data_IF_407898957009
#
_entry.id   IF_407898957009
#
_cell.length_a   1.000
_cell.length_b   1.000
_cell.length_c   1.000
_cell.angle_alpha   90.00
_cell.angle_beta   90.00
_cell.angle_gamma   90.00
#
_symmetry.space_group_name_H-M   'P 1'
#
loop_
_entity.id
_entity.type
_entity.pdbx_description
1 polymer ?
#
# COMPACT_ATOMS: atom_id res chain seq x y z
N UNK A 1 12.75 -12.51 -43.56
CA UNK A 1 11.70 -12.66 -42.83
C UNK A 1 11.71 -11.23 -41.94
N UNK A 2 10.32 -11.00 -42.24
CA UNK A 2 10.52 -8.86 -41.67
C UNK A 2 10.35 -9.00 -40.32
N UNK A 3 11.53 -8.07 -39.88
CA UNK A 3 11.43 -6.91 -39.20
C UNK A 3 11.55 -5.70 -39.52
N UNK A 4 10.43 -4.54 -38.86
CA UNK A 4 10.40 -3.55 -39.61
C UNK A 4 10.32 -2.62 -38.20
N UNK A 5 11.24 -1.52 -38.14
CA UNK A 5 11.90 -0.04 -37.96
C UNK A 5 10.88 0.67 -37.60
N UNK A 6 11.06 1.14 -36.77
CA UNK A 6 10.75 3.00 -36.54
C UNK A 6 11.55 3.76 -36.56
N UNK A 7 11.61 4.72 -37.68
CA UNK A 7 12.47 6.23 -37.89
C UNK A 7 13.08 5.67 -39.20
N UNK A 8 13.08 6.34 -40.39
CA UNK A 8 13.29 7.12 -41.26
C UNK A 8 13.20 8.78 -41.60
N UNK A 9 14.58 9.53 -41.15
CA UNK A 9 14.60 10.57 -41.58
C UNK A 9 14.51 11.32 -42.87
N UNK A 10 15.07 12.50 -43.15
CA UNK A 10 15.49 13.52 -42.73
C UNK A 10 15.35 14.88 -43.17
N UNK A 11 16.36 15.72 -42.16
CA UNK A 11 17.25 17.06 -42.93
C UNK A 11 16.63 18.79 -43.20
N UNK A 12 17.04 19.71 -42.61
CA UNK A 12 17.53 20.07 -42.95
C UNK A 12 17.89 21.42 -41.54
N UNK A 13 19.04 21.90 -40.61
CA UNK A 13 19.47 22.95 -39.94
C UNK A 13 20.12 23.79 -40.26
N UNK A 14 20.17 25.18 -40.66
CA UNK A 14 21.53 26.38 -40.68
C UNK A 14 21.08 27.49 -39.80
N UNK A 15 21.82 27.43 -38.87
CA UNK A 15 22.17 28.83 -38.17
C UNK A 15 22.78 29.62 -38.39
N UNK A 16 22.60 30.94 -38.19
CA UNK A 16 23.63 31.66 -38.24
C UNK A 16 23.08 33.52 -37.84
N UNK A 17 23.55 33.93 -36.84
CA UNK A 17 23.69 35.00 -36.14
C UNK A 17 23.68 36.44 -36.74
N UNK A 18 23.71 37.75 -37.13
CA UNK A 18 23.78 39.07 -36.55
C UNK A 18 22.95 40.17 -36.51
N UNK A 19 23.35 40.85 -34.83
CA UNK A 19 22.95 42.25 -34.73
C UNK A 19 23.39 43.04 -34.87
N UNK A 20 22.69 44.58 -35.33
CA UNK A 20 23.17 45.72 -34.95
C UNK A 20 22.01 46.65 -36.09
N UNK A 21 20.60 47.52 -35.45
CA UNK A 21 21.13 49.00 -35.26
C UNK A 21 21.55 49.95 -36.58
N UNK A 22 20.30 50.53 -36.73
CA UNK A 22 20.14 52.12 -36.65
C UNK A 22 18.51 52.71 -37.22
N UNK A 23 18.58 53.25 -36.30
CA UNK A 23 18.36 54.72 -36.32
C UNK A 23 16.49 54.58 -36.47
N UNK A 24 16.10 55.50 -35.31
CA UNK A 24 14.71 56.50 -34.90
C UNK A 24 14.64 57.87 -35.81
N UNK A 25 13.33 58.10 -36.55
CA UNK A 25 13.21 59.50 -36.31
C UNK A 25 11.65 59.03 -37.34
N UNK A 26 10.37 59.16 -36.72
CA UNK A 26 9.47 60.17 -36.37
C UNK A 26 9.47 61.59 -37.82
N UNK A 27 8.37 61.40 -38.01
CA UNK A 27 7.34 62.15 -37.77
C UNK A 27 6.44 62.21 -38.87
N UNK A 28 4.94 62.65 -39.13
CA UNK A 28 3.76 63.37 -39.15
C UNK A 28 3.82 63.70 -40.89
N UNK A 29 2.71 63.60 -41.07
CA UNK A 29 1.77 63.90 -42.50
C UNK A 29 1.97 64.93 -43.23
N UNK A 30 1.39 64.75 -44.34
CA UNK A 30 0.76 65.86 -45.33
C UNK A 30 0.99 65.73 -46.46
N UNK A 31 -0.04 64.87 -47.43
CA UNK A 31 -0.58 65.09 -48.40
C UNK A 31 -0.11 65.28 -49.93
N UNK A 32 -0.47 64.79 -50.52
CA UNK A 32 -0.84 65.30 -52.29
C UNK A 32 0.10 64.74 -53.34
N UNK A 33 -1.19 64.71 -54.78
CA UNK A 33 -0.40 65.14 -56.33
C UNK A 33 -0.57 63.26 -56.28
N UNK A 34 -1.44 63.16 -57.70
CA UNK A 34 -2.09 63.62 -58.80
C UNK A 34 -3.52 62.33 -59.37
N UNK A 35 -4.74 62.68 -59.13
CA UNK A 35 -5.14 62.62 -60.24
C UNK A 35 -6.71 63.10 -60.04
N UNK A 36 -7.15 64.51 -60.50
CA UNK A 36 -8.39 64.65 -60.87
C UNK A 36 -8.98 64.07 -62.37
N UNK A 37 -10.35 63.75 -62.49
CA UNK A 37 -11.10 64.28 -62.88
C UNK A 37 -11.62 65.22 -64.23
N UNK A 38 -12.01 63.93 -65.30
CA UNK A 38 -12.98 64.55 -66.47
C UNK A 38 -13.59 63.38 -66.65
N UNK A 39 -14.85 63.12 -67.29
CA UNK A 39 -15.59 64.77 -67.73
C UNK A 39 -17.41 64.28 -67.59
N UNK A 40 -17.55 64.84 -67.20
CA UNK A 40 -19.23 64.62 -68.21
C UNK A 40 -19.40 65.49 -69.38
N UNK A 41 -20.02 64.89 -70.45
CA UNK A 41 -20.94 65.02 -71.57
C UNK A 41 -21.50 63.98 -72.96
N UNK A 42 -22.76 63.62 -72.94
CA UNK A 42 -22.82 63.43 -74.01
C UNK A 42 -23.62 61.82 -74.57
N UNK A 43 -24.52 61.56 -73.83
CA UNK A 43 -25.22 60.65 -74.94
C UNK A 43 -26.86 60.68 -74.45
N UNK A 44 -27.65 62.40 -75.06
CA UNK A 44 -29.19 62.03 -75.46
C UNK A 44 -28.61 61.21 -76.93
N UNK A 45 -29.69 60.45 -77.47
CA UNK A 45 -29.83 60.19 -78.46
C UNK A 45 -29.85 58.35 -78.57
N UNK A 46 -30.87 57.41 -77.89
CA UNK A 46 -31.15 56.68 -79.01
C UNK A 46 -32.67 56.40 -77.90
N UNK A 47 -33.94 56.33 -78.77
CA UNK A 47 -35.08 55.90 -78.77
C UNK A 47 -35.39 54.57 -78.74
N UNK A 48 -36.39 53.95 -77.83
CA UNK A 48 -36.39 52.54 -78.92
C UNK A 48 -37.56 51.91 -77.21
N UNK A 49 -38.96 51.93 -77.76
CA UNK A 49 -40.37 51.81 -76.60
C UNK A 49 -39.87 50.56 -76.19
N UNK A 50 -41.04 49.60 -74.89
CA UNK A 50 -41.57 48.86 -74.82
C UNK A 50 -41.62 48.49 -73.39
N UNK A 51 -42.94 48.19 -73.02
CA UNK A 51 -43.86 47.16 -71.78
C UNK A 51 -43.17 47.46 -70.86
N UNK A 52 -44.15 47.82 -69.82
CA UNK A 52 -44.48 47.65 -68.60
C UNK A 52 -44.49 45.99 -68.35
N UNK A 53 -44.11 45.30 -67.60
CA UNK A 53 -45.14 44.42 -66.60
C UNK A 53 -43.91 44.03 -65.29
N UNK A 54 -44.48 44.12 -64.36
CA UNK A 54 -44.29 42.85 -63.30
C UNK A 54 -43.92 43.64 -62.36
N UNK A 55 -44.25 44.59 -61.37
CA UNK A 55 -43.42 44.34 -59.57
C UNK A 55 -43.55 43.32 -59.03
N UNK A 56 -42.64 42.75 -58.74
CA UNK A 56 -42.86 41.87 -57.76
C UNK A 56 -42.32 42.55 -56.11
N UNK A 57 -43.40 42.62 -55.55
CA UNK A 57 -42.82 43.44 -54.21
C UNK A 57 -42.01 42.25 -53.67
N UNK A 58 -40.67 42.51 -53.39
CA UNK A 58 -39.60 41.61 -52.07
C UNK A 58 -40.45 42.24 -51.67
N UNK A 59 -40.98 41.51 -50.30
CA UNK A 59 -40.87 41.41 -49.14
C UNK A 59 -40.20 41.48 -47.95
N UNK A 60 -39.59 42.33 -47.41
CA UNK A 60 -38.75 42.66 -46.28
C UNK A 60 -39.16 42.45 -45.04
N UNK A 61 -38.14 41.95 -44.10
CA UNK A 61 -38.79 41.74 -42.98
C UNK A 61 -37.50 42.49 -42.15
N UNK A 62 -38.37 43.20 -40.96
CA UNK A 62 -37.51 44.41 -39.96
C UNK A 62 -37.45 44.07 -38.96
N UNK A 63 -35.88 43.74 -38.26
CA UNK A 63 -35.49 43.53 -37.00
C UNK A 63 -34.79 44.68 -36.69
N UNK A 64 -35.53 45.51 -36.36
CA UNK A 64 -35.50 46.72 -35.45
C UNK A 64 -34.23 47.46 -35.69
N UNK A 65 -33.29 46.79 -36.15
CA UNK A 65 -31.84 47.54 -36.76
C UNK A 65 -31.09 47.05 -38.11
N UNK A 66 -31.83 46.07 -38.31
CA UNK A 66 -31.13 46.01 -39.85
C UNK A 66 -32.16 45.05 -41.31
N UNK A 67 -32.45 45.51 -41.95
CA UNK A 67 -33.31 45.26 -42.96
C UNK A 67 -32.80 43.87 -43.88
N UNK A 68 -33.39 42.43 -44.15
CA UNK A 68 -32.90 41.54 -44.87
C UNK A 68 -33.58 41.00 -45.98
N UNK A 69 -33.35 40.46 -46.81
CA UNK A 69 -34.54 40.06 -47.76
C UNK A 69 -34.64 38.52 -47.01
N UNK A 70 -36.33 38.51 -47.16
CA UNK A 70 -37.07 37.44 -46.96
C UNK A 70 -36.36 36.29 -46.94
N UNK A 71 -35.83 36.23 -48.49
CA UNK A 71 -35.10 34.82 -49.35
C UNK A 71 -33.69 34.24 -48.13
N UNK A 72 -33.06 35.48 -47.89
CA UNK A 72 -31.94 35.15 -47.12
C UNK A 72 -32.51 34.65 -45.87
N UNK A 73 -33.14 35.55 -44.69
CA UNK A 73 -33.58 35.22 -43.45
C UNK A 73 -34.37 33.91 -43.60
N UNK A 74 -34.74 33.36 -44.12
CA UNK A 74 -35.85 31.96 -44.31
C UNK A 74 -34.57 31.01 -44.58
N UNK A 75 -33.50 31.26 -45.57
CA UNK A 75 -32.49 30.28 -45.52
C UNK A 75 -31.42 30.34 -43.87
N UNK A 76 -30.80 31.27 -43.37
CA UNK A 76 -30.09 31.36 -42.34
C UNK A 76 -31.06 30.99 -41.05
N UNK A 77 -32.38 31.10 -40.99
CA UNK A 77 -33.27 30.26 -40.31
C UNK A 77 -33.14 28.87 -40.38
N UNK A 78 -33.10 28.45 -41.88
CA UNK A 78 -33.44 26.96 -42.27
C UNK A 78 -32.22 26.52 -41.42
N UNK A 79 -30.81 27.02 -41.80
CA UNK A 79 -29.66 26.42 -41.58
C UNK A 79 -29.28 26.49 -40.49
N UNK A 80 -29.77 27.56 -39.29
CA UNK A 80 -29.66 26.98 -38.04
C UNK A 80 -30.50 25.70 -37.29
N UNK A 81 -31.95 26.03 -37.76
CA UNK A 81 -32.21 24.47 -37.38
C UNK A 81 -32.25 23.50 -37.68
N UNK A 82 -31.12 23.74 -39.30
CA UNK A 82 -30.93 22.54 -39.48
C UNK A 82 -29.37 21.75 -38.59
N UNK A 83 -28.75 22.59 -38.29
CA UNK A 83 -27.61 22.57 -37.59
C UNK A 83 -27.82 22.00 -35.99
N UNK A 84 -28.95 22.82 -35.58
CA UNK A 84 -29.49 22.09 -34.36
C UNK A 84 -30.51 21.07 -34.24
N UNK A 85 -31.10 20.63 -35.37
CA UNK A 85 -31.28 18.59 -35.57
C UNK A 85 -30.51 18.28 -35.60
N UNK A 86 -29.46 18.48 -35.81
CA UNK A 86 -28.37 17.54 -36.77
C UNK A 86 -27.24 17.66 -35.48
N UNK A 87 -26.64 18.92 -34.63
CA UNK A 87 -26.39 18.58 -33.07
C UNK A 87 -27.14 17.86 -32.29
N UNK A 88 -28.57 18.03 -32.64
CA UNK A 88 -29.39 16.85 -31.05
C UNK A 88 -29.46 15.89 -31.33
N UNK A 89 -29.67 15.24 -33.09
CA UNK A 89 -29.33 13.88 -33.55
C UNK A 89 -28.37 13.23 -33.12
N UNK A 90 -26.71 14.12 -33.20
CA UNK A 90 -25.53 13.37 -32.78
C UNK A 90 -25.43 12.99 -31.11
N UNK A 91 -26.06 13.98 -30.11
CA UNK A 91 -26.22 13.94 -29.46
C UNK A 91 -27.02 12.69 -28.46
N UNK A 92 -28.34 12.81 -29.23
CA UNK A 92 -29.37 11.79 -28.72
C UNK A 92 -28.38 10.07 -29.28
N UNK A 93 -28.01 10.41 -31.19
CA UNK A 93 -26.83 8.80 -31.04
C UNK A 93 -25.92 8.98 -29.78
N UNK A 94 -25.01 9.52 -29.17
CA UNK A 94 -23.99 9.51 -27.82
C UNK A 94 -24.99 9.05 -27.14
N UNK A 95 -25.97 9.55 -26.64
CA UNK A 95 -26.69 8.85 -25.53
C UNK A 95 -27.46 7.67 -25.82
N UNK A 96 -28.27 6.89 -26.81
CA UNK A 96 -28.65 6.15 -26.92
C UNK A 96 -27.47 4.33 -27.49
N UNK A 97 -26.73 4.99 -27.98
CA UNK A 97 -25.56 3.88 -28.23
C UNK A 97 -24.88 3.57 -26.93
N UNK A 98 -25.24 2.11 -26.58
CA UNK A 98 -24.77 1.79 -24.94
C UNK A 98 -22.96 1.79 -25.60
N UNK A 99 -22.34 2.57 -24.43
CA UNK A 99 -21.45 2.55 -24.22
C UNK A 99 -20.49 1.00 -23.78
N UNK A 100 -20.43 -0.12 -24.27
CA UNK A 100 -19.08 -1.38 -23.70
C UNK A 100 -18.69 -0.26 -23.12
N UNK A 101 -18.57 -0.44 -22.04
CA UNK A 101 -17.00 -0.09 -21.50
C UNK A 101 -16.69 -1.53 -21.65
N UNK A 102 -15.35 -0.92 -22.11
CA UNK A 102 -14.20 -2.25 -22.10
C UNK A 102 -14.54 -3.01 -20.69
N UNK A 103 -14.28 -3.79 -20.66
CA UNK A 103 -14.09 -5.20 -19.69
C UNK A 103 -12.57 -4.68 -18.75
N UNK A 104 -12.59 -4.51 -17.62
CA UNK A 104 -11.61 -4.03 -16.88
C UNK A 104 -10.13 -4.79 -17.74
N UNK A 105 -9.23 -4.47 -17.62
CA UNK A 105 -7.77 -5.22 -18.17
C UNK A 105 -7.58 -5.92 -17.13
N UNK A 106 -7.04 -7.74 -17.27
CA UNK A 106 -6.96 -8.22 -16.48
C UNK A 106 -5.91 -7.47 -15.32
N UNK A 107 -6.20 -8.37 -13.83
CA UNK A 107 -4.92 -8.00 -13.21
C UNK A 107 -3.66 -8.48 -13.52
N UNK A 108 -2.40 -7.24 -13.23
CA UNK A 108 -1.15 -7.36 -13.62
C UNK A 108 -0.61 -8.44 -12.42
N UNK A 109 0.67 -8.71 -13.02
CA UNK A 109 0.74 -9.75 -12.31
C UNK A 109 1.62 -9.68 -10.79
N UNK A 110 1.78 -8.13 -10.00
CA UNK A 110 1.96 -7.77 -9.27
C UNK A 110 0.40 -7.99 -8.46
N UNK A 111 -0.79 -7.66 -8.52
CA UNK A 111 -2.13 -7.94 -8.40
C UNK A 111 -2.39 -9.24 -7.80
N UNK A 112 -1.61 -10.17 -8.77
CA UNK A 112 -1.66 -11.84 -9.10
C UNK A 112 -0.96 -12.06 -7.58
N UNK A 113 0.51 -11.32 -7.75
CA UNK A 113 1.37 -12.46 -6.96
C UNK A 113 0.55 -11.97 -5.03
N UNK A 114 0.26 -10.91 -4.83
CA UNK A 114 -0.59 -10.02 -3.82
C UNK A 114 -1.18 -10.81 -3.70
N UNK A 115 -2.28 -10.95 -4.42
CA UNK A 115 -3.83 -12.01 -3.90
C UNK A 115 -3.09 -13.51 -3.56
N UNK A 116 -2.21 -14.29 -4.04
CA UNK A 116 -1.88 -15.59 -3.68
C UNK A 116 -0.63 -15.25 -2.56
N UNK A 117 0.11 -14.10 -2.31
CA UNK A 117 0.64 -14.26 -0.59
C UNK A 117 -0.26 -13.53 -0.03
N UNK A 118 -1.80 -13.23 -0.26
CA UNK A 118 -2.56 -13.01 0.78
C UNK A 118 -3.16 -14.76 1.56
N UNK A 119 -3.33 -15.03 0.13
CA UNK A 119 -3.84 -16.84 0.26
C UNK A 119 -2.67 -17.40 0.80
N UNK A 120 -1.72 -17.47 1.05
CA UNK A 120 -0.71 -18.08 1.82
C UNK A 120 -0.86 -17.51 3.10
N UNK A 121 -0.99 -16.29 3.94
CA UNK A 121 -1.68 -16.28 5.30
C UNK A 121 -2.98 -16.96 5.51
N UNK A 122 -3.90 -17.19 4.66
CA UNK A 122 -5.04 -17.76 5.02
C UNK A 122 -4.76 -19.52 5.04
N UNK A 123 -3.34 -20.24 4.20
CA UNK A 123 -2.93 -21.41 4.17
C UNK A 123 -2.17 -21.64 6.07
N UNK A 124 -1.73 -20.55 6.40
CA UNK A 124 -1.33 -20.70 7.79
C UNK A 124 -1.93 -20.54 9.06
N UNK A 125 -3.10 -20.00 8.81
CA UNK A 125 -3.90 -20.09 10.11
C UNK A 125 -4.11 -21.15 10.98
N UNK A 126 -4.33 -21.48 12.27
CA UNK A 126 -4.81 -22.03 13.25
C UNK A 126 -6.09 -21.88 14.01
N UNK A 127 -6.36 -23.03 14.48
CA UNK A 127 -7.54 -23.03 15.02
C UNK A 127 -8.85 -23.48 14.01
N UNK A 128 -9.79 -22.42 14.47
CA UNK A 128 -11.63 -23.56 14.08
C UNK A 128 -11.26 -22.08 12.56
N UNK A 129 -10.85 -22.88 11.14
CA UNK A 129 -11.17 -21.93 10.01
C UNK A 129 -12.39 -21.39 9.79
N UNK A 130 -12.42 -20.39 8.91
CA UNK A 130 -14.10 -19.68 8.41
C UNK A 130 -14.60 -20.69 7.44
N UNK A 131 -15.97 -20.74 7.09
CA UNK A 131 -16.13 -21.66 5.91
C UNK A 131 -15.52 -21.03 4.78
N UNK A 132 -15.30 -19.72 4.65
CA UNK A 132 -15.00 -19.06 3.11
C UNK A 132 -12.96 -19.20 3.56
N UNK A 133 -12.49 -19.88 4.08
CA UNK A 133 -11.02 -19.51 4.71
C UNK A 133 -10.30 -18.95 2.60
N UNK A 134 -11.02 -20.27 1.42
CA UNK A 134 -10.63 -19.76 0.33
C UNK A 134 -8.95 -20.73 -0.30
N UNK A 135 -8.83 -22.13 1.15
CA UNK A 135 -7.98 -22.99 1.04
C UNK A 135 -8.61 -24.22 1.35
N UNK A 136 -9.14 -24.71 0.53
CA UNK A 136 -9.82 -26.07 0.59
C UNK A 136 -9.24 -26.96 1.27
N UNK A 137 -7.76 -27.40 1.44
CA UNK A 137 -6.93 -28.56 1.93
C UNK A 137 -6.63 -28.17 3.12
N UNK A 138 -7.14 -26.71 4.09
CA UNK A 138 -6.54 -26.93 5.44
C UNK A 138 -8.23 -27.00 5.94
N UNK A 139 -8.06 -27.37 7.59
CA UNK A 139 -9.20 -27.62 8.26
C UNK A 139 -8.68 -27.36 9.50
N UNK A 140 -9.84 -27.55 10.39
CA UNK A 140 -9.66 -26.89 11.79
C UNK A 140 -8.69 -27.62 12.50
N UNK A 141 -7.76 -26.88 13.34
CA UNK A 141 -6.25 -27.59 13.70
C UNK A 141 -5.98 -27.21 15.50
N UNK A 142 -5.06 -28.26 15.54
CA UNK A 142 -4.94 -27.52 17.29
C UNK A 142 -6.22 -26.29 18.27
N UNK A 143 -7.35 -27.20 18.25
CA UNK A 143 -8.35 -27.02 18.89
C UNK A 143 -8.22 -26.97 20.67
N UNK A 144 -7.20 -27.67 20.97
CA UNK A 144 -6.78 -27.19 22.93
C UNK A 144 -5.74 -26.49 23.29
N UNK A 145 -5.15 -25.55 22.17
CA UNK A 145 -4.30 -24.89 22.54
C UNK A 145 -4.63 -23.95 23.89
N UNK A 146 -3.64 -24.29 24.76
CA UNK A 146 -3.62 -23.66 25.86
C UNK A 146 -4.60 -24.40 26.60
N UNK A 147 -5.74 -24.87 26.80
CA UNK A 147 -7.01 -25.52 27.27
C UNK A 147 -6.27 -26.30 27.90
N UNK A 148 -5.45 -26.99 27.61
CA UNK A 148 -4.79 -28.39 27.91
C UNK A 148 -3.46 -27.87 29.39
N UNK A 149 -3.36 -26.81 28.77
CA UNK A 149 -1.71 -25.84 30.04
C UNK A 149 -2.17 -26.40 31.21
N UNK A 150 -1.20 -26.59 32.46
CA UNK A 150 -1.32 -25.97 33.62
C UNK A 150 -1.03 -24.66 33.72
N UNK A 151 -0.64 -23.88 33.36
CA UNK A 151 -0.02 -22.87 33.76
C UNK A 151 -0.94 -21.83 32.90
N UNK A 152 -1.23 -21.61 32.07
CA UNK A 152 -2.19 -20.39 31.47
C UNK A 152 -3.58 -20.74 31.70
N UNK A 153 -4.08 -22.53 31.47
CA UNK A 153 -5.69 -22.85 31.71
C UNK A 153 -6.43 -21.75 30.87
N UNK A 154 -6.47 -20.83 29.48
CA UNK A 154 -6.84 -20.10 28.65
C UNK A 154 -6.70 -20.57 27.25
N UNK A 155 -8.15 -20.54 26.36
CA UNK A 155 -7.85 -20.61 24.95
C UNK A 155 -6.58 -20.04 24.30
N UNK A 156 -5.54 -20.59 23.79
CA UNK A 156 -4.97 -19.79 23.09
C UNK A 156 -5.26 -20.60 21.14
N UNK A 157 -6.08 -21.20 21.18
CA UNK A 157 -6.75 -21.31 19.96
C UNK A 157 -7.06 -20.04 19.09
N UNK A 158 -6.38 -20.35 17.77
CA UNK A 158 -6.34 -19.34 16.53
C UNK A 158 -4.67 -19.02 16.45
N UNK A 159 -4.92 -17.49 15.58
CA UNK A 159 -3.35 -17.51 15.29
C UNK A 159 -2.56 -18.16 14.13
N UNK A 160 -1.14 -18.24 14.05
CA UNK A 160 -0.95 -18.32 12.38
C UNK A 160 -0.05 -19.37 12.79
N UNK A 161 0.97 -20.53 11.98
CA UNK A 161 1.70 -21.39 11.94
C UNK A 161 3.01 -20.64 11.61
N UNK A 162 4.13 -20.64 12.24
CA UNK A 162 5.33 -20.00 11.75
C UNK A 162 5.71 -20.13 10.30
N UNK A 163 5.50 -21.33 10.15
CA UNK A 163 6.32 -21.93 8.54
C UNK A 163 6.11 -23.19 8.53
N UNK A 164 6.66 -23.94 7.90
CA UNK A 164 6.06 -25.16 7.60
C UNK A 164 5.93 -26.69 8.61
N UNK A 165 5.92 -26.04 9.88
CA UNK A 165 5.58 -26.57 11.23
C UNK A 165 4.27 -26.25 11.62
N UNK A 166 4.27 -26.50 12.94
CA UNK A 166 2.85 -26.46 13.66
C UNK A 166 3.13 -25.43 14.68
N UNK A 167 3.99 -24.85 14.69
CA UNK A 167 4.55 -24.12 16.27
C UNK A 167 3.98 -22.66 15.43
N UNK A 168 3.31 -21.84 17.03
CA UNK A 168 3.21 -20.88 17.17
C UNK A 168 4.32 -19.88 17.69
N UNK A 169 5.32 -19.19 16.86
CA UNK A 169 6.30 -18.49 17.38
C UNK A 169 6.15 -16.91 17.06
N UNK A 170 5.31 -16.72 18.68
CA UNK A 170 4.70 -15.42 18.73
C UNK A 170 5.25 -13.91 17.96
N UNK A 171 7.17 -14.33 18.22
CA UNK A 171 7.76 -13.24 17.95
C UNK A 171 7.98 -12.67 16.47
N UNK A 172 8.01 -13.93 15.51
CA UNK A 172 7.43 -13.47 14.17
C UNK A 172 6.63 -13.47 13.67
N UNK A 173 5.45 -13.78 14.56
CA UNK A 173 3.87 -13.43 13.99
C UNK A 173 3.96 -12.14 14.47
N UNK A 174 3.82 -11.43 15.34
CA UNK A 174 3.67 -9.93 15.72
C UNK A 174 4.88 -9.54 15.09
N UNK A 175 5.75 -9.49 14.31
CA UNK A 175 6.43 -8.63 13.27
C UNK A 175 5.24 -8.83 11.86
N UNK A 176 4.93 -10.00 11.83
CA UNK A 176 4.45 -10.12 10.44
C UNK A 176 3.03 -9.37 10.40
N UNK A 177 2.82 -8.74 11.68
CA UNK A 177 0.74 -8.43 11.62
C UNK A 177 1.33 -7.06 11.86
N UNK A 178 2.45 -6.50 12.38
CA UNK A 178 2.91 -5.31 12.14
C UNK A 178 3.44 -4.96 10.52
N UNK A 179 4.33 -5.31 10.44
CA UNK A 179 4.04 -5.21 8.50
C UNK A 179 3.30 -5.23 7.63
N UNK A 180 2.48 -6.18 7.77
CA UNK A 180 1.19 -6.20 7.24
C UNK A 180 0.08 -5.02 7.51
N UNK A 181 -0.05 -4.56 8.56
CA UNK A 181 -0.72 -3.42 9.08
C UNK A 181 -0.13 -2.57 8.45
N UNK A 182 1.34 -2.16 8.16
CA UNK A 182 2.32 -0.87 7.86
C UNK A 182 1.62 -0.90 6.21
N UNK A 183 2.07 -1.96 5.68
CA UNK A 183 1.66 -2.05 4.34
C UNK A 183 0.14 -1.53 4.07
N UNK A 184 -1.55 -1.94 5.08
CA UNK A 184 -2.48 -1.38 4.73
C UNK A 184 -2.03 0.35 4.92
N UNK A 185 -1.77 0.68 5.93
CA UNK A 185 -1.51 2.08 6.38
C UNK A 185 -0.66 3.48 4.92
N UNK A 186 0.22 2.49 4.59
CA UNK A 186 0.53 3.01 3.35
C UNK A 186 0.31 2.64 2.42
N UNK A 187 -0.46 1.75 1.92
CA UNK A 187 -0.73 1.74 0.52
C UNK A 187 -2.44 0.91 0.79
N UNK A 188 -3.13 1.27 1.50
CA UNK A 188 -4.65 1.45 1.49
C UNK A 188 -5.74 1.82 0.10
N UNK A 189 -5.06 2.81 -0.40
CA UNK A 189 -6.27 3.42 -1.60
C UNK A 189 -5.51 1.65 -2.80
N UNK A 190 -4.44 1.28 -2.60
CA UNK A 190 -3.69 -0.07 -4.07
C UNK A 190 -4.76 -1.12 -3.46
N UNK A 191 -4.77 -1.70 -1.94
CA UNK A 191 -5.53 -2.90 -1.83
C UNK A 191 -6.87 -2.84 -1.94
N UNK A 192 -7.46 -1.68 -1.91
CA UNK A 192 -8.79 -1.23 -2.31
C UNK A 192 -9.21 -1.36 -4.01
N UNK A 193 -8.51 -0.45 -4.62
CA UNK A 193 -8.35 -0.68 -5.90
C UNK A 193 -8.62 -2.17 -6.27
N UNK A 194 -7.56 -3.10 -5.95
CA UNK A 194 -7.30 -4.56 -6.58
C UNK A 194 -8.18 -5.34 -5.66
N UNK A 195 -9.37 -4.74 -5.11
CA UNK A 195 -10.37 -5.35 -4.14
C UNK A 195 -9.85 -6.83 -2.68
N UNK A 196 -8.79 -6.62 -2.40
CA UNK A 196 -8.46 -7.01 -1.22
C UNK A 196 -8.16 -6.23 0.07
N UNK A 197 -8.82 -5.42 0.21
CA UNK A 197 -8.80 -4.73 1.20
C UNK A 197 -9.47 -4.94 2.53
N UNK A 198 -10.32 -5.73 2.45
CA UNK A 198 -11.24 -6.64 3.33
C UNK A 198 -10.15 -7.86 3.75
N UNK A 199 -9.81 -8.56 2.58
CA UNK A 199 -8.77 -9.85 3.46
C UNK A 199 -7.62 -9.53 3.67
N UNK A 200 -7.39 -8.35 3.54
CA UNK A 200 -5.61 -8.45 4.04
C UNK A 200 -6.43 -7.93 5.66
N UNK A 201 -7.46 -7.11 5.45
CA UNK A 201 -8.27 -6.73 7.40
C UNK A 201 -8.17 -7.98 7.94
N UNK A 202 -9.12 -9.04 7.53
CA UNK A 202 -9.33 -9.65 8.05
C UNK A 202 -7.98 -11.27 8.14
N UNK A 203 -7.00 -10.77 7.53
CA UNK A 203 -5.86 -11.72 8.32
C UNK A 203 -5.09 -10.87 9.28
N UNK A 204 -5.05 -9.56 9.27
CA UNK A 204 -4.69 -8.69 10.08
C UNK A 204 -5.41 -9.16 11.91
N UNK A 205 -6.71 -9.39 11.72
CA UNK A 205 -7.59 -9.19 12.64
C UNK A 205 -7.53 -10.51 13.20
N UNK A 206 -7.03 -11.66 12.70
CA UNK A 206 -6.96 -12.75 12.83
C UNK A 206 -6.00 -12.89 13.98
N UNK A 207 -4.65 -12.30 13.32
CA UNK A 207 -3.37 -12.65 14.19
C UNK A 207 -3.85 -11.04 15.66
N UNK A 208 -4.27 -10.28 15.22
CA UNK A 208 -4.46 -9.67 16.55
C UNK A 208 -5.24 -10.31 17.71
N UNK A 209 -6.36 -10.80 16.73
CA UNK A 209 -7.41 -11.28 18.09
C UNK A 209 -6.52 -12.79 18.67
N UNK A 210 -5.52 -13.41 18.14
CA UNK A 210 -4.79 -14.00 19.04
C UNK A 210 -4.12 -13.46 19.86
N UNK A 211 -2.88 -12.44 19.49
CA UNK A 211 -1.76 -12.08 20.06
C UNK A 211 -2.79 -11.06 21.44
N UNK A 212 -4.05 -10.63 21.51
CA UNK A 212 -5.00 -10.25 22.52
C UNK A 212 -5.38 -11.53 23.25
N UNK A 213 -5.12 -12.82 22.90
CA UNK A 213 -5.25 -14.05 24.00
C UNK A 213 -4.36 -14.66 24.42
N UNK A 214 -2.81 -14.07 24.37
CA UNK A 214 -1.24 -14.25 24.67
C UNK A 214 -0.98 -13.63 26.13
N UNK A 215 -2.40 -12.88 26.56
CA UNK A 215 -1.80 -12.27 28.05
C UNK A 215 -3.19 -11.45 28.43
N UNK A 216 -3.19 -10.95 29.63
CA UNK A 216 -4.60 -10.23 29.76
C UNK A 216 -4.50 -8.84 29.60
N UNK A 217 -5.26 -9.05 28.23
CA UNK A 217 -5.60 -7.91 27.54
C UNK A 217 -6.48 -6.80 28.16
N UNK A 218 -7.23 -7.57 29.12
CA UNK A 218 -8.18 -6.49 29.79
C UNK A 218 -7.43 -5.25 30.70
N UNK A 219 -6.36 -5.60 31.16
CA UNK A 219 -5.48 -5.44 32.42
C UNK A 219 -4.63 -4.30 31.68
N UNK A 220 -4.26 -3.40 32.80
CA UNK A 220 -3.61 -2.37 32.45
C UNK A 220 -2.40 -2.19 32.49
N UNK A 221 -1.84 -3.47 33.64
CA UNK A 221 -0.23 -3.83 33.76
C UNK A 221 -0.17 -5.02 33.72
N UNK A 222 0.17 -6.05 33.17
CA UNK A 222 0.43 -7.65 32.86
C UNK A 222 2.13 -8.28 33.59
N UNK A 223 2.05 -9.38 34.25
CA UNK A 223 3.04 -10.05 34.59
C UNK A 223 3.98 -10.99 33.82
N UNK A 224 3.44 -11.10 32.62
CA UNK A 224 3.91 -12.33 31.84
C UNK A 224 3.14 -11.91 30.67
N UNK A 225 3.70 -12.89 29.45
CA UNK A 225 2.78 -12.92 28.54
C UNK A 225 3.24 -14.54 27.77
N UNK A 226 2.80 -15.27 26.83
CA UNK A 226 2.67 -15.92 25.98
C UNK A 226 3.82 -15.80 24.75
N UNK A 227 4.89 -16.50 25.19
CA UNK A 227 6.27 -16.43 24.02
C UNK A 227 5.43 -17.20 22.74
N UNK A 228 4.89 -18.75 23.27
CA UNK A 228 4.95 -20.06 22.06
C UNK A 228 4.17 -20.53 22.83
N UNK A 229 3.59 -21.74 21.65
CA UNK A 229 2.53 -22.53 21.59
C UNK A 229 2.72 -23.77 20.92
N UNK A 230 3.29 -24.91 20.96
CA UNK A 230 3.71 -25.84 20.22
C UNK A 230 5.50 -26.17 20.59
N UNK A 231 6.29 -27.34 20.47
CA UNK A 231 7.72 -26.84 20.28
C UNK A 231 8.40 -28.16 19.56
N UNK A 232 9.41 -26.79 19.37
CA UNK A 232 10.30 -27.51 17.97
C UNK A 232 11.61 -28.57 18.57
N UNK A 233 12.13 -28.36 19.32
CA UNK A 233 12.62 -29.51 20.06
C UNK A 233 13.62 -30.30 19.11
N UNK A 234 15.14 -29.91 18.69
CA UNK A 234 16.03 -30.88 17.64
C UNK A 234 16.84 -31.42 18.48
N UNK A 235 17.02 -31.24 19.46
CA UNK A 235 17.73 -32.40 20.87
C UNK A 235 18.00 -33.36 20.18
N UNK A 236 19.18 -34.61 19.78
CA UNK A 236 19.37 -35.31 19.54
C UNK A 236 18.99 -36.25 20.24
N UNK A 237 18.03 -37.15 20.01
CA UNK A 237 18.13 -38.47 21.35
C UNK A 237 16.33 -38.28 21.81
N UNK A 238 16.03 -37.32 21.71
CA UNK A 238 14.37 -37.27 22.44
C UNK A 238 13.69 -37.69 21.32
N UNK A 239 12.93 -38.78 22.19
CA UNK A 239 11.90 -39.58 21.08
C UNK A 239 10.28 -39.42 21.69
N UNK A 240 10.35 -37.77 22.11
CA UNK A 240 8.97 -37.58 22.47
C UNK A 240 8.55 -36.38 21.17
N UNK A 241 7.30 -37.14 20.47
CA UNK A 241 6.59 -36.68 19.50
C UNK A 241 6.33 -35.10 19.80
N UNK A 242 6.95 -34.10 19.03
CA UNK A 242 6.91 -32.70 18.59
C UNK A 242 6.82 -32.23 17.22
N UNK A 243 6.62 -30.49 17.06
CA UNK A 243 6.11 -30.39 15.91
C UNK A 243 7.51 -30.55 14.97
N UNK A 244 8.61 -31.04 15.13
CA UNK A 244 9.37 -30.87 13.66
C UNK A 244 9.77 -32.66 13.76
N UNK A 245 9.47 -33.43 15.12
CA UNK A 245 9.38 -34.94 14.41
C UNK A 245 8.62 -34.88 13.99
N UNK A 246 7.46 -34.79 14.21
CA UNK A 246 6.42 -35.33 13.23
C UNK A 246 5.90 -34.70 11.92
N UNK A 247 5.84 -35.73 10.97
CA UNK A 247 5.74 -34.93 9.52
C UNK A 247 4.10 -34.96 9.15
N UNK A 248 2.76 -34.53 9.26
CA UNK A 248 2.12 -34.56 9.52
C UNK A 248 1.25 -33.44 9.31
N UNK A 249 0.04 -33.62 8.82
CA UNK A 249 -1.27 -32.87 8.67
C UNK A 249 -1.20 -31.46 10.28
N UNK A 250 -1.74 -30.30 10.51
CA UNK A 250 -2.09 -30.09 11.92
C UNK A 250 -3.01 -30.25 12.06
N UNK A 251 -3.55 -30.81 11.19
CA UNK A 251 -5.64 -31.56 11.41
C UNK A 251 -5.53 -32.65 12.74
N UNK A 252 -3.93 -33.33 11.82
CA UNK A 252 -4.35 -34.84 12.91
C UNK A 252 -3.21 -34.77 13.75
N UNK A 253 -2.65 -33.73 14.54
CA UNK A 253 -2.00 -33.49 15.49
C UNK A 253 -2.59 -34.26 16.34
N UNK A 254 -2.04 -34.93 17.50
CA UNK A 254 -2.19 -35.50 18.68
C UNK A 254 -1.14 -35.76 20.04
N UNK A 255 0.14 -35.18 19.70
CA UNK A 255 0.94 -34.96 20.90
C UNK A 255 0.19 -33.36 21.56
N UNK A 256 1.57 -33.42 22.33
CA UNK A 256 0.98 -32.18 23.84
C UNK A 256 1.91 -31.51 22.97
N UNK A 257 1.07 -29.84 23.19
CA UNK A 257 1.32 -28.98 22.39
C UNK A 257 1.58 -27.61 23.60
N UNK A 258 3.07 -27.67 24.21
CA UNK A 258 2.74 -26.95 25.66
C UNK A 258 2.69 -25.62 25.09
N UNK A 259 2.50 -24.94 26.23
CA UNK A 259 2.78 -23.08 25.98
C UNK A 259 3.69 -22.59 27.18
N UNK A 260 4.75 -21.72 26.28
CA UNK A 260 6.33 -21.18 26.81
C UNK A 260 5.36 -19.56 27.53
N UNK A 261 5.14 -19.70 28.85
CA UNK A 261 5.42 -18.21 29.55
C UNK A 261 6.68 -17.42 29.25
N UNK A 262 6.32 -16.30 29.33
CA UNK A 262 7.62 -15.45 29.37
C UNK A 262 7.31 -13.85 30.16
N UNK A 263 7.96 -14.36 31.41
CA UNK A 263 7.95 -12.50 32.28
C UNK A 263 8.83 -11.76 32.30
N UNK A 264 10.11 -11.95 31.41
CA UNK A 264 10.74 -11.24 31.10
C UNK A 264 11.22 -11.05 29.55
N UNK A 265 10.54 -10.33 28.83
CA UNK A 265 10.81 -10.52 27.03
C UNK A 265 10.33 -8.94 26.40
N UNK A 266 11.54 -7.94 26.51
CA UNK A 266 11.17 -6.20 26.27
C UNK A 266 11.12 -6.78 24.69
N UNK A 267 11.66 -7.62 23.72
CA UNK A 267 11.70 -7.19 22.71
C UNK A 267 10.36 -8.20 22.17
N UNK A 268 9.58 -9.59 22.44
CA UNK A 268 9.01 -9.84 21.87
C UNK A 268 7.22 -9.19 22.81
N UNK A 269 7.28 -8.22 23.64
CA UNK A 269 6.08 -7.31 23.77
C UNK A 269 6.55 -6.25 22.96
N UNK A 270 7.42 -5.79 23.06
CA UNK A 270 7.68 -4.54 22.12
C UNK A 270 7.00 -4.69 20.76
N UNK A 271 7.27 -5.59 19.97
CA UNK A 271 6.73 -5.89 18.33
C UNK A 271 5.42 -6.87 18.74
N UNK A 272 5.04 -6.93 19.77
CA UNK A 272 3.57 -7.29 20.07
C UNK A 272 2.89 -5.94 20.33
N UNK A 273 3.28 -5.46 21.01
CA UNK A 273 2.64 -3.75 21.05
C UNK A 273 2.48 -3.25 19.70
N UNK A 274 4.13 -2.80 19.06
CA UNK A 274 3.43 -2.25 17.74
C UNK A 274 2.55 -2.98 16.76
N UNK A 275 2.71 -4.60 16.94
CA UNK A 275 1.47 -5.09 16.41
C UNK A 275 0.15 -4.44 16.25
N UNK A 276 -0.36 -4.47 18.08
CA UNK A 276 -1.30 -3.87 18.02
C UNK A 276 -1.80 -2.53 17.52
N UNK A 277 -0.38 -1.93 18.04
CA UNK A 277 -0.41 -0.23 17.76
C UNK A 277 -0.73 -0.14 16.03
N UNK A 278 0.03 -0.47 14.84
CA UNK A 278 0.15 -0.56 13.80
C UNK A 278 -1.60 -0.71 13.70
N UNK A 279 -1.65 -2.30 13.88
CA UNK A 279 -3.48 -2.83 13.32
C UNK A 279 -4.29 -1.89 13.99
N UNK A 280 -4.14 -1.19 15.53
CA UNK A 280 -5.51 -0.64 15.41
C UNK A 280 -5.68 0.96 14.53
N UNK A 281 -4.33 1.29 13.87
CA UNK A 281 -4.94 2.59 12.69
C UNK A 281 -5.36 1.99 11.71
N UNK A 282 -5.44 0.95 11.37
CA UNK A 282 -5.88 0.09 10.17
C UNK A 282 -7.56 -0.08 10.32
N UNK A 283 -7.66 -0.26 11.61
CA UNK A 283 -8.86 -0.62 12.35
C UNK A 283 -10.01 0.92 13.08
N UNK A 284 -9.08 2.00 12.61
CA UNK A 284 -9.42 3.18 13.28
C UNK A 284 -10.71 3.36 12.92
N UNK A 285 -11.84 3.20 12.05
CA UNK A 285 -13.29 2.87 11.62
C UNK A 285 -14.15 1.85 12.30
N UNK A 286 -13.16 0.98 13.01
CA UNK A 286 -13.86 -0.01 13.99
C UNK A 286 -13.65 0.78 15.47
N UNK A 287 -14.30 1.81 16.16
CA UNK A 287 -13.35 2.64 17.26
C UNK A 287 -13.45 1.13 18.09
N UNK A 288 -14.37 0.54 18.79
CA UNK A 288 -14.25 -0.06 19.60
C UNK A 288 -13.27 -1.35 19.51
N UNK A 289 -13.02 -1.51 18.35
CA UNK A 289 -12.31 -2.64 18.47
C UNK A 289 -10.05 -1.96 18.47
N UNK A 290 -10.29 -1.51 17.54
CA UNK A 290 -9.34 -0.02 17.66
C UNK A 290 -8.88 0.64 18.91
N UNK A 291 -9.55 0.69 19.74
CA UNK A 291 -9.74 0.93 21.32
C UNK A 291 -9.36 -0.30 21.80
N UNK A 292 -9.71 -1.38 21.69
CA UNK A 292 -9.39 -2.68 22.58
C UNK A 292 -7.47 -2.92 22.15
N UNK A 293 -7.61 -2.83 21.02
CA UNK A 293 -6.14 -2.80 20.08
C UNK A 293 -5.26 -1.83 20.80
N UNK A 294 -5.20 -0.76 21.24
CA UNK A 294 -4.58 -0.02 21.47
C UNK A 294 -4.43 0.22 23.32
N UNK A 295 -5.21 -0.31 24.15
CA UNK A 295 -5.42 -0.95 25.24
C UNK A 295 -4.31 -2.06 25.46
N UNK A 296 -4.11 -3.01 24.51
CA UNK A 296 -3.51 -4.15 24.94
C UNK A 296 -2.35 -3.45 24.45
N UNK A 297 -1.88 -3.01 23.64
CA UNK A 297 -0.81 -2.36 22.94
C UNK A 297 0.53 -1.35 24.14
N UNK A 298 -0.57 -0.67 25.32
CA UNK A 298 0.05 0.14 26.11
C UNK A 298 0.30 -0.84 27.40
N UNK A 299 -0.48 -1.71 27.77
CA UNK A 299 0.39 -2.75 28.20
C UNK A 299 1.19 -3.82 28.25
N UNK A 300 1.36 -4.38 26.45
CA UNK A 300 2.32 -4.99 26.52
C UNK A 300 3.61 -4.03 26.29
N UNK A 301 3.68 -2.33 25.41
CA UNK A 301 4.73 -1.94 25.74
C UNK A 301 5.01 -1.20 26.98
N UNK A 302 4.49 -1.51 28.20
CA UNK A 302 4.89 -0.90 29.35
C UNK A 302 5.19 -2.24 30.25
N UNK A 303 4.73 -3.33 29.48
CA UNK A 303 5.43 -4.48 30.21
C UNK A 303 7.04 -4.75 29.71
N UNK A 304 7.39 -4.68 28.83
CA UNK A 304 8.23 -4.48 27.83
C UNK A 304 9.67 -3.73 28.45
N UNK A 305 8.98 -2.37 28.87
CA UNK A 305 9.50 -1.28 29.57
C UNK A 305 10.11 -1.74 30.78
N UNK A 306 9.27 -2.39 31.55
CA UNK A 306 9.66 -2.35 33.23
C UNK A 306 10.13 -3.85 33.36
N UNK A 307 10.03 -4.87 32.57
CA UNK A 307 10.29 -6.28 32.85
C UNK A 307 11.19 -6.59 32.07
N UNK A 308 12.42 -6.57 31.85
CA UNK A 308 13.43 -5.92 30.96
C UNK A 308 14.30 -7.36 30.68
N UNK A 309 14.20 -7.95 29.67
CA UNK A 309 14.79 -9.48 29.36
C UNK A 309 14.72 -9.71 27.70
N UNK A 310 15.55 -10.48 27.36
CA UNK A 310 15.23 -11.30 25.88
C UNK A 310 14.37 -12.47 25.92
N UNK A 311 13.50 -12.76 24.91
CA UNK A 311 12.36 -13.71 25.15
C UNK A 311 13.05 -15.09 24.73
N UNK A 312 13.85 -15.05 24.00
CA UNK A 312 15.10 -16.08 23.86
C UNK A 312 16.48 -16.42 24.89
N UNK A 313 15.55 -16.87 26.14
CA UNK A 313 17.11 -17.03 27.02
C UNK A 313 17.89 -18.17 26.46
N UNK A 314 19.24 -17.97 26.53
CA UNK A 314 19.61 -19.06 26.24
C UNK A 314 19.69 -20.72 26.64
N UNK A 315 19.72 -21.70 25.95
CA UNK A 315 18.95 -22.94 26.01
C UNK A 315 17.60 -23.12 25.87
N UNK A 316 16.71 -22.15 25.77
CA UNK A 316 15.18 -22.09 25.20
C UNK A 316 15.26 -22.72 23.67
N UNK A 317 14.01 -23.28 23.35
CA UNK A 317 13.41 -23.39 22.11
C UNK A 317 13.10 -22.35 21.05
N UNK A 318 12.78 -20.96 21.61
CA UNK A 318 12.90 -19.98 21.20
C UNK A 318 14.47 -19.26 20.76
N UNK A 319 15.11 -19.09 21.51
CA UNK A 319 16.67 -19.68 20.91
C UNK A 319 17.39 -20.16 20.09
N UNK A 320 16.45 -20.97 19.78
CA UNK A 320 17.34 -22.37 18.63
C UNK A 320 16.73 -21.71 17.49
N UNK A 321 15.56 -21.31 17.37
CA UNK A 321 15.03 -20.81 15.97
C UNK A 321 14.88 -19.86 16.11
N UNK A 322 14.34 -19.01 16.63
CA UNK A 322 14.42 -17.50 16.47
C UNK A 322 14.64 -17.04 17.40
N UNK A 323 16.51 -16.90 17.86
CA UNK A 323 16.71 -16.14 18.79
C UNK A 323 17.33 -14.53 18.43
N UNK A 324 16.49 -13.77 19.21
CA UNK A 324 16.66 -12.55 19.69
C UNK A 324 17.56 -11.71 19.52
N UNK A 325 18.51 -11.04 18.84
CA UNK A 325 19.71 -10.25 19.25
C UNK A 325 19.98 -9.19 20.48
N UNK A 326 18.83 -8.39 20.37
CA UNK A 326 18.71 -7.25 21.04
C UNK A 326 17.09 -6.89 21.10
N UNK A 327 16.54 -6.05 22.39
CA UNK A 327 15.38 -5.56 22.15
C UNK A 327 15.40 -4.02 22.24
N UNK A 328 16.65 -3.09 22.14
CA UNK A 328 16.51 -1.91 22.36
C UNK A 328 16.31 -1.59 21.02
N UNK A 329 16.47 -1.95 19.66
CA UNK A 329 15.61 -1.68 18.61
C UNK A 329 14.18 -1.68 18.84
N UNK A 330 14.30 -3.07 19.07
CA UNK A 330 12.45 -3.05 19.69
C UNK A 330 11.42 -1.95 20.34
N UNK A 331 11.83 -1.32 21.70
CA UNK A 331 11.64 -0.33 21.92
C UNK A 331 11.45 1.09 21.38
N UNK A 332 12.24 1.24 20.34
CA UNK A 332 12.45 2.50 19.24
C UNK A 332 11.18 2.27 18.30
N UNK A 333 10.85 0.55 17.52
CA UNK A 333 10.35 0.29 16.70
C UNK A 333 9.01 0.62 17.54
N UNK A 334 8.70 -0.07 18.44
CA UNK A 334 7.52 -0.48 19.61
C UNK A 334 7.03 1.45 19.87
N UNK A 335 7.89 1.87 20.33
CA UNK A 335 7.68 3.77 20.45
C UNK A 335 7.10 4.38 19.37
N UNK A 336 7.75 3.93 18.23
CA UNK A 336 7.13 5.04 16.82
C UNK A 336 5.87 4.42 16.77
N UNK A 337 5.59 3.23 16.96
CA UNK A 337 3.71 2.62 16.43
C UNK A 337 3.55 2.85 17.76
N UNK A 338 3.46 2.97 18.47
CA UNK A 338 2.54 3.70 19.84
C UNK A 338 2.44 5.24 20.27
N UNK A 339 3.37 5.91 19.30
CA UNK A 339 2.96 7.40 19.39
C UNK A 339 2.09 7.34 18.11
N UNK A 340 2.24 6.65 16.93
CA UNK A 340 1.20 6.90 15.85
C UNK A 340 -0.15 6.36 16.21
N UNK A 341 -0.36 5.53 16.63
CA UNK A 341 -1.61 4.83 17.22
C UNK A 341 -2.28 5.68 18.28
N UNK A 342 -1.46 6.53 19.10
CA UNK A 342 -2.28 7.20 20.33
C UNK A 342 -1.84 8.59 20.12
N UNK A 343 -1.02 9.09 19.72
CA UNK A 343 -0.29 10.63 19.06
C UNK A 343 0.34 11.07 20.63
N UNK A 344 0.57 10.35 21.75
CA UNK A 344 0.91 10.60 22.61
C UNK A 344 2.78 10.88 22.86
N UNK A 345 3.28 12.30 22.52
CA UNK A 345 4.52 12.92 22.69
C UNK A 345 5.62 11.79 23.66
N UNK A 346 5.55 11.10 24.75
CA UNK A 346 6.06 10.73 25.32
C UNK A 346 6.61 8.95 24.93
N UNK A 347 5.53 8.52 23.74
CA UNK A 347 6.24 7.28 22.73
C UNK A 347 7.46 8.08 22.07
N UNK A 348 6.92 8.88 21.68
CA UNK A 348 8.23 9.44 20.98
C UNK A 348 9.39 9.95 21.39
N UNK A 349 9.25 10.50 22.03
CA UNK A 349 10.72 10.86 22.95
C UNK A 349 11.72 10.04 24.02
N UNK A 350 10.68 8.47 23.68
CA UNK A 350 11.42 7.83 23.87
C UNK A 350 12.18 6.79 23.04
N UNK A 351 11.24 6.59 21.45
CA UNK A 351 11.93 5.91 20.57
C UNK A 351 13.29 7.24 19.77
N UNK A 352 12.69 8.12 20.21
CA UNK A 352 13.93 9.35 19.52
C UNK A 352 15.07 10.15 20.54
N UNK A 353 14.97 9.11 21.76
CA UNK A 353 16.16 9.35 22.68
C UNK A 353 17.36 8.97 22.32
N UNK A 354 18.41 9.88 22.38
CA UNK A 354 20.02 9.53 21.52
C UNK A 354 20.58 8.41 22.44
N UNK A 355 20.11 7.90 23.98
CA UNK A 355 20.20 6.86 24.43
C UNK A 355 20.14 5.71 24.02
N UNK A 356 18.90 5.25 22.87
CA UNK A 356 17.95 4.58 22.95
C UNK A 356 18.37 4.13 21.46
N UNK A 357 19.10 5.38 20.67
CA UNK A 357 19.55 4.84 19.15
C UNK A 357 20.89 4.60 19.25
N UNK A 358 21.30 4.81 20.67
CA UNK A 358 22.60 4.22 20.57
C UNK A 358 23.06 2.68 21.05
N UNK A 359 22.22 2.35 22.13
CA UNK A 359 21.43 0.77 22.24
C UNK A 359 21.22 0.30 21.38
N UNK A 360 20.67 0.37 20.78
CA UNK A 360 20.06 0.09 19.58
C UNK A 360 21.75 -0.18 18.34
N UNK A 361 22.16 0.21 18.57
CA UNK A 361 23.43 0.01 17.54
C UNK A 361 23.40 1.53 16.28
N UNK A 362 22.47 2.15 16.32
CA UNK A 362 21.99 3.29 15.28
C UNK A 362 23.10 3.51 14.40
N UNK A 363 24.48 3.67 15.67
CA UNK A 363 25.98 4.07 15.48
C UNK A 363 26.71 3.09 15.16
N UNK A 364 26.61 2.23 15.11
CA UNK A 364 27.87 1.12 15.06
C UNK A 364 27.39 0.08 13.80
N UNK A 365 28.40 0.52 12.89
CA UNK A 365 28.61 0.01 11.55
C UNK A 365 29.42 -1.61 11.38
N UNK A 366 29.48 -2.06 12.50
CA UNK A 366 30.48 -3.27 12.91
C UNK A 366 29.18 -4.64 13.46
N UNK A 367 28.06 -4.44 13.15
CA UNK A 367 27.06 -5.28 13.80
C UNK A 367 26.79 -5.77 12.28
N UNK A 368 26.75 -7.69 12.28
CA UNK A 368 26.61 -8.23 11.00
C UNK A 368 25.38 -8.29 10.19
N UNK A 369 24.38 -7.66 11.09
CA UNK A 369 22.88 -7.28 10.78
C UNK A 369 23.09 -5.90 10.46
N UNK A 370 23.98 -4.97 10.63
CA UNK A 370 23.77 -3.73 10.54
C UNK A 370 23.04 -3.22 9.21
N UNK A 371 21.44 -2.44 8.79
CA UNK A 371 20.68 -1.94 7.72
C UNK A 371 19.98 -2.88 7.22
N UNK A 372 20.13 -4.60 7.79
CA UNK A 372 19.03 -5.12 7.51
C UNK A 372 17.80 -5.04 7.99
N UNK A 373 16.97 -5.12 7.63
CA UNK A 373 15.27 -4.77 7.94
C UNK A 373 14.64 -6.70 8.38
N UNK A 374 14.43 -6.74 9.44
CA UNK A 374 14.29 -8.45 9.93
C UNK A 374 12.95 -8.35 10.97
N UNK A 375 12.76 -9.65 10.99
CA UNK A 375 12.02 -10.38 12.76
C UNK A 375 12.65 -10.26 13.95
N UNK A 376 13.77 -9.55 13.43
CA UNK A 376 14.91 -9.46 14.41
C UNK A 376 15.39 -7.92 15.07
N UNK A 377 16.34 -7.34 13.81
CA UNK A 377 16.36 -5.87 13.82
C UNK A 377 15.79 -5.20 13.09
N UNK A 378 15.19 -4.28 13.56
CA UNK A 378 13.97 -3.53 13.23
C UNK A 378 14.22 -1.95 13.31
N UNK A 379 15.63 -1.68 12.86
CA UNK A 379 16.42 -0.38 13.01
C UNK A 379 15.93 0.42 12.00
N UNK A 380 16.55 -0.41 10.97
CA UNK A 380 16.04 0.47 10.10
C UNK A 380 14.67 0.78 9.43
N UNK A 381 14.12 0.07 9.69
CA UNK A 381 12.39 0.28 9.84
C UNK A 381 12.10 1.41 10.69
N UNK A 382 12.48 1.45 11.81
CA UNK A 382 12.12 2.14 13.02
C UNK A 382 12.97 3.97 12.51
N UNK A 383 13.99 3.65 11.80
CA UNK A 383 14.90 5.08 11.31
C UNK A 383 14.15 5.93 10.71
N UNK A 384 13.33 4.99 9.07
CA UNK A 384 12.70 5.34 8.31
C UNK A 384 11.27 5.72 9.01
N UNK A 385 10.49 5.61 9.95
CA UNK A 385 9.35 5.81 10.52
C UNK A 385 9.64 6.84 11.64
N UNK A 386 10.84 6.98 12.31
CA UNK A 386 11.21 8.40 13.13
C UNK A 386 11.59 9.58 12.64
N UNK A 387 12.01 9.32 11.06
CA UNK A 387 12.70 10.62 10.61
C UNK A 387 11.54 11.47 10.91
N UNK A 388 11.89 12.90 11.06
CA UNK A 388 10.95 14.18 10.80
C UNK A 388 10.24 13.76 9.32
N UNK A 389 9.23 13.67 9.17
CA UNK A 389 8.86 13.69 7.77
C UNK A 389 8.19 15.30 7.96
N UNK A 390 9.34 15.78 7.37
CA UNK A 390 9.74 17.65 6.70
C UNK A 390 8.29 17.84 6.17
N UNK A 391 7.34 18.17 6.70
CA UNK A 391 6.33 18.94 5.98
C UNK A 391 5.32 17.97 4.95
N UNK A 392 4.40 16.84 5.17
CA UNK A 392 2.97 17.11 4.43
C UNK A 392 1.63 16.54 5.26
N UNK A 393 1.57 17.64 6.27
CA UNK A 393 0.07 17.24 6.78
C UNK A 393 -0.73 17.39 6.37
N UNK A 394 -1.81 15.95 6.19
CA UNK A 394 -2.96 15.92 5.63
C UNK A 394 -4.14 16.26 6.86
N UNK A 395 -3.62 17.96 6.53
CA UNK A 395 -4.82 18.59 6.44
C UNK A 395 -5.05 19.35 5.43
N UNK A 396 -5.95 19.57 4.63
CA UNK A 396 -6.81 20.97 3.99
C UNK A 396 -7.76 20.94 5.07
N UNK A 397 -7.35 22.12 5.49
CA UNK A 397 -8.44 23.09 5.49
C UNK A 397 -7.43 24.91 6.06
N UNK A 398 -8.16 25.65 5.17
CA UNK A 398 -7.63 26.63 5.04
C UNK A 398 -7.27 27.55 6.55
N UNK A 399 -6.75 27.83 6.94
CA UNK A 399 -6.60 29.65 7.28
C UNK A 399 -5.46 29.82 8.31
N UNK A 400 -4.32 31.26 7.96
CA UNK A 400 -3.20 31.59 8.12
C UNK A 400 -3.19 32.23 9.83
N UNK A 401 -2.53 32.26 10.43
CA UNK A 401 -1.85 33.09 12.09
C UNK A 401 0.03 32.10 11.90
N UNK A 402 0.82 32.93 12.62
CA UNK A 402 2.02 33.60 12.07
C UNK A 402 2.84 32.80 13.21
N UNK A 403 4.14 32.40 12.97
CA UNK A 403 5.29 31.73 14.04
C UNK A 403 6.00 32.64 14.56
N UNK A 404 6.34 31.87 15.60
CA UNK A 404 8.32 32.59 16.61
C UNK A 404 8.65 31.76 16.22
N UNK A 405 10.14 31.73 15.58
CA UNK A 405 11.80 31.10 16.19
C UNK A 405 11.57 29.53 16.86
N UNK A 406 12.47 28.78 15.94
CA UNK A 406 13.83 28.21 16.63
C UNK A 406 14.78 27.04 15.57
N UNK A 407 15.44 27.37 15.52
CA UNK A 407 16.80 26.30 15.20
C UNK A 407 16.67 25.41 14.15
N UNK A 408 17.41 25.64 13.12
CA UNK A 408 17.60 24.38 12.24
C UNK A 408 19.14 23.62 13.02
N UNK A 409 19.12 22.68 12.59
CA UNK A 409 20.24 22.08 12.84
C UNK A 409 20.01 20.91 11.55
N UNK A 410 20.69 20.96 10.75
CA UNK A 410 21.72 19.51 9.48
C UNK A 410 21.22 18.31 9.79
N UNK A 411 20.74 18.03 8.68
CA UNK A 411 20.59 16.18 8.78
C UNK A 411 20.10 16.25 7.05
N UNK A 412 20.90 16.40 6.28
CA UNK A 412 20.31 16.36 4.54
C UNK A 412 21.24 15.14 3.78
N UNK A 413 22.74 15.50 4.21
CA UNK A 413 23.76 14.53 3.44
C UNK A 413 23.43 12.83 3.64
N UNK A 414 23.22 11.96 3.86
CA UNK A 414 23.29 10.80 3.97
C UNK A 414 21.93 9.64 2.54
N UNK A 415 21.24 10.59 1.96
CA UNK A 415 19.71 10.14 1.50
C UNK A 415 20.35 9.67 -0.36
N UNK A 416 21.52 10.61 -0.67
CA UNK A 416 21.96 10.47 -2.20
C UNK A 416 22.91 9.34 -2.49
N UNK A 417 23.48 8.66 -1.52
CA UNK A 417 24.58 7.44 -1.70
C UNK A 417 23.84 6.10 -1.57
N UNK A 418 22.52 6.47 -0.93
CA UNK A 418 21.97 4.77 -0.45
C UNK A 418 21.53 3.92 -1.93
N UNK A 419 20.64 4.65 -3.02
CA UNK A 419 20.06 4.66 -4.25
C UNK A 419 21.10 3.96 -5.13
N UNK A 420 22.53 4.56 -5.17
CA UNK A 420 23.29 4.66 -6.43
C UNK A 420 23.72 2.91 -6.09
N UNK A 421 23.88 2.49 -4.45
CA UNK A 421 24.80 0.72 -4.59
C UNK A 421 23.83 -0.36 -4.17
N UNK A 422 22.34 -0.46 -4.55
CA UNK A 422 21.78 -1.04 -4.26
C UNK A 422 21.24 -1.81 -6.09
N UNK A 423 21.48 -1.41 -7.09
CA UNK A 423 21.55 -1.80 -8.33
C UNK A 423 22.76 -3.10 -8.59
N UNK A 424 23.41 -3.02 -8.07
CA UNK A 424 24.55 -3.94 -8.59
C UNK A 424 24.32 -5.22 -7.71
N UNK A 425 24.10 -5.99 -6.89
CA UNK A 425 23.78 -6.89 -6.30
C UNK A 425 22.45 -7.78 -6.39
N UNK A 426 21.80 -8.12 -7.55
CA UNK A 426 20.62 -8.78 -7.32
C UNK A 426 21.36 -10.22 -7.93
N UNK A 427 22.60 -10.31 -8.99
CA UNK A 427 22.47 -11.14 -10.15
C UNK A 427 23.10 -12.59 -9.80
N UNK A 428 23.05 -12.69 -8.58
CA UNK A 428 23.32 -14.17 -8.01
C UNK A 428 23.25 -15.38 -6.79
N UNK A 429 21.93 -15.81 -7.33
CA UNK A 429 21.82 -16.96 -6.00
C UNK A 429 21.41 -18.25 -6.82
N UNK A 430 22.08 -19.25 -7.08
CA UNK A 430 21.49 -20.63 -7.24
C UNK A 430 20.49 -21.30 -6.15
N UNK A 431 20.05 -22.38 -6.66
CA UNK A 431 19.25 -23.34 -5.20
C UNK A 431 19.46 -24.20 -4.92
N UNK A 432 19.31 -25.00 -3.37
CA UNK A 432 19.50 -25.71 -3.17
C UNK A 432 18.46 -26.90 -2.99
N UNK A 433 19.42 -27.91 -2.59
CA UNK A 433 18.85 -29.59 -2.97
C UNK A 433 18.41 -30.23 -1.43
N UNK A 434 16.62 -30.19 -1.25
CA UNK A 434 16.63 -31.03 -0.15
C UNK A 434 16.37 -32.67 -0.16
N UNK A 435 17.58 -32.88 1.24
CA UNK A 435 17.71 -34.68 1.41
C UNK A 435 16.55 -35.06 2.18
N UNK A 436 16.01 -35.79 2.00
CA UNK A 436 14.44 -36.91 2.67
C UNK A 436 14.90 -37.85 3.33
N UNK A 437 14.97 -38.17 4.22
CA UNK A 437 14.95 -39.18 5.18
C UNK A 437 13.70 -38.97 6.21
N UNK A 438 12.33 -40.17 5.83
CA UNK A 438 11.10 -40.31 6.08
C UNK A 438 11.40 -41.51 7.28
N UNK A 439 11.14 -41.01 8.57
CA UNK A 439 10.78 -42.60 9.43
C UNK A 439 9.34 -41.77 9.74
N UNK A 440 8.69 -43.20 9.66
CA UNK A 440 6.90 -43.37 9.79
C UNK A 440 6.25 -43.38 10.99
N UNK A 441 5.71 -42.07 11.62
CA UNK A 441 4.83 -42.88 12.77
C UNK A 441 3.57 -43.64 12.68
N UNK A 442 3.37 -44.76 13.15
CA UNK A 442 2.35 -45.96 13.35
C UNK A 442 1.36 -45.06 13.67
N UNK A 443 0.24 -45.46 12.72
CA UNK A 443 -1.11 -45.20 13.38
C UNK A 443 -1.67 -46.07 11.86
N UNK A 444 -2.37 -47.38 12.42
CA UNK A 444 -2.44 -48.41 11.34
C UNK A 444 -4.29 -47.99 11.23
N UNK A 445 -4.46 -47.49 9.74
CA UNK A 445 -5.83 -48.40 8.71
C UNK A 445 -5.41 -48.47 7.73
N UNK A 446 -6.08 -49.22 7.06
CA UNK A 446 -5.78 -49.71 5.79
C UNK A 446 -6.26 -48.66 4.66
N UNK A 447 -5.01 -48.88 3.45
CA UNK A 447 -5.18 -47.77 2.48
C UNK A 447 -6.48 -48.60 1.38
N UNK A 448 -6.98 -48.56 0.83
CA UNK A 448 -7.83 -48.79 -0.82
C UNK A 448 -6.92 -48.29 -1.28
N UNK A 449 -6.39 -49.21 -2.49
CA UNK A 449 -6.08 -48.91 -3.52
C UNK A 449 -7.08 -48.35 -4.76
N UNK A 450 -6.65 -47.28 -5.19
CA UNK A 450 -7.10 -47.47 -6.88
C UNK A 450 -6.28 -46.66 -7.89
N UNK A 451 -6.06 -47.73 -9.08
CA UNK A 451 -5.16 -47.77 -9.72
C UNK A 451 -5.15 -47.10 -10.80
N UNK A 452 -4.31 -46.23 -11.20
CA UNK A 452 -3.74 -45.61 -12.10
C UNK A 452 -4.53 -45.88 -13.88
N UNK A 453 -5.59 -45.19 -14.50
CA UNK A 453 -5.43 -45.77 -15.77
C UNK A 453 -4.98 -44.35 -16.80
N UNK A 454 -4.04 -44.74 -17.97
CA UNK A 454 -2.95 -44.50 -18.65
C UNK A 454 -2.34 -42.60 -18.02
#
# INVERSE_FOLDING_TARGET
>A
MFGRDPWGGPLEISNADSATDDDRSRDLDRAALMRQLDETQQSWLLAGPGDQAGKKKKRYVDLGCVVVDRKVFMWTVGTILGLGVFIGFVIMIVKLVPHKRPPPPPPDQYTQALHKALMFFNAQRSGPLPKHNGVSWRGNSCMKDGLSDSTVRRSLVGGFYDAGDAIKFNYPMAWSMTMLSWSVIEYRAKYEAIGELDHIRELIKWGTDYILKTFNSSADTIDRIVAQVGVGDTSKGSSQPNDHYCWMRPEDIDYKRPVTECHSCSDLASEMAAALAAASIVFKNSKTYSDKLVKGAKALYKFGRLQRGRYSPNGSDQAIFYNSTSYWDEFVWGGAWMYFATGNNSYLTVATAPGMAKHAGAYWFGSPNYGVFTWDDKLPGAQVATLPKSRVPLRRNTEDIPQPNRQRHVLVFTCIQFIQLHQRRINTAQPWKASTASVRCQRSFPCFFIQRLS
#
